data_IF_524207772714
#
_entry.id   IF_524207772714
#
_cell.length_a   1.000
_cell.length_b   1.000
_cell.length_c   1.000
_cell.angle_alpha   90.00
_cell.angle_beta   90.00
_cell.angle_gamma   90.00
#
_symmetry.space_group_name_H-M   'P 1'
#
loop_
_entity.id
_entity.type
_entity.pdbx_description
1 polymer ?
#
# COMPACT_ATOMS: atom_id res chain seq x y z
N UNK A 1 12.36 15.02 -12.73
CA UNK A 1 12.44 13.68 -11.96
C UNK A 1 12.54 14.37 -10.64
N UNK A 2 11.13 14.54 -9.79
CA UNK A 2 11.26 14.89 -8.62
C UNK A 2 11.62 14.29 -7.41
N UNK A 3 11.49 14.43 -6.76
CA UNK A 3 11.67 13.73 -5.08
C UNK A 3 13.18 12.75 -5.15
N UNK A 4 14.32 12.57 -5.50
CA UNK A 4 14.82 11.79 -5.84
C UNK A 4 15.60 11.54 -4.51
N UNK A 5 15.41 10.44 -4.11
CA UNK A 5 16.44 9.73 -2.53
C UNK A 5 17.28 8.62 -3.00
N UNK A 6 18.62 8.68 -2.64
CA UNK A 6 19.49 7.64 -2.53
C UNK A 6 19.90 6.54 -1.44
N UNK A 7 19.27 5.64 -0.89
CA UNK A 7 19.30 5.19 0.21
C UNK A 7 19.85 3.45 -0.21
N UNK A 8 20.49 3.26 1.30
CA UNK A 8 21.00 2.18 1.12
C UNK A 8 20.66 1.20 2.14
N UNK A 9 19.84 -0.04 1.52
CA UNK A 9 19.76 -1.17 2.06
C UNK A 9 20.49 -2.38 2.10
N UNK A 10 21.18 -2.63 3.32
CA UNK A 10 21.92 -2.97 3.75
C UNK A 10 23.57 -1.86 2.53
N UNK A 11 24.17 -2.78 1.61
CA UNK A 11 25.20 -2.50 1.13
C UNK A 11 24.71 -1.91 -0.07
N UNK A 12 24.05 -2.68 -0.80
CA UNK A 12 23.28 -2.27 -1.91
C UNK A 12 22.28 -0.73 -1.60
N UNK A 13 22.87 0.06 -3.44
CA UNK A 13 21.91 1.63 -3.47
C UNK A 13 21.18 0.97 -3.73
N UNK A 14 19.65 1.85 -3.29
CA UNK A 14 18.34 2.53 -3.69
C UNK A 14 17.84 3.46 -3.80
N UNK A 15 18.02 3.79 -5.86
CA UNK A 15 17.50 5.56 -6.09
C UNK A 15 15.79 5.15 -6.22
N UNK A 16 15.05 5.93 -5.27
CA UNK A 16 14.01 6.26 -5.22
C UNK A 16 13.58 7.87 -5.90
N UNK A 17 12.72 7.77 -6.76
CA UNK A 17 12.33 8.91 -7.83
C UNK A 17 11.02 9.29 -8.41
N UNK A 18 10.42 9.81 -8.25
CA UNK A 18 9.11 10.76 -9.29
C UNK A 18 9.62 10.99 -10.63
N UNK A 19 9.95 9.96 -11.71
CA UNK A 19 9.57 10.66 -13.14
C UNK A 19 8.64 10.65 -13.72
N UNK A 20 7.76 12.03 -13.32
CA UNK A 20 6.90 13.07 -14.15
C UNK A 20 7.05 13.00 -16.03
N UNK A 21 5.98 12.12 -16.43
CA UNK A 21 5.69 12.21 -17.61
C UNK A 21 6.96 10.93 -18.19
N UNK A 22 7.08 10.00 -17.35
CA UNK A 22 7.61 9.02 -18.06
C UNK A 22 6.74 8.19 -19.30
N UNK A 23 7.05 7.78 -20.54
CA UNK A 23 6.17 6.73 -21.25
C UNK A 23 6.04 5.41 -21.00
N UNK A 24 4.70 4.72 -21.01
CA UNK A 24 4.35 3.70 -20.35
C UNK A 24 5.03 2.61 -20.92
N UNK A 25 5.51 2.91 -22.11
CA UNK A 25 6.10 1.72 -22.79
C UNK A 25 7.09 1.41 -21.93
N UNK A 26 7.95 2.22 -21.35
CA UNK A 26 9.23 2.01 -20.44
C UNK A 26 8.96 1.32 -18.69
N UNK A 27 7.85 1.45 -18.24
CA UNK A 27 7.25 0.70 -17.37
C UNK A 27 5.87 1.49 -17.44
N UNK A 28 4.53 0.49 -17.06
CA UNK A 28 2.94 0.48 -16.96
C UNK A 28 2.88 1.28 -15.20
N UNK A 29 2.07 2.25 -15.47
CA UNK A 29 1.48 3.13 -13.97
C UNK A 29 0.07 3.55 -14.58
N UNK A 30 -0.82 3.53 -13.28
CA UNK A 30 -2.02 4.06 -13.93
C UNK A 30 -1.83 5.51 -13.17
N UNK A 31 -1.27 5.86 -12.13
CA UNK A 31 -1.46 7.46 -11.60
C UNK A 31 -0.89 8.27 -12.04
N UNK A 32 -1.16 9.54 -11.83
CA UNK A 32 -1.07 10.61 -13.06
C UNK A 32 0.55 10.77 -13.65
N UNK A 33 1.28 10.84 -11.83
CA UNK A 33 2.72 10.72 -11.74
C UNK A 33 3.26 9.54 -10.77
N UNK A 34 4.37 8.79 -11.29
CA UNK A 34 4.59 7.28 -10.41
C UNK A 34 5.51 7.52 -9.81
N UNK A 35 5.87 7.18 -8.89
CA UNK A 35 7.14 6.95 -7.93
C UNK A 35 7.57 5.38 -8.12
N UNK A 36 8.79 5.30 -8.30
CA UNK A 36 9.11 4.60 -8.69
C UNK A 36 10.96 4.17 -8.26
N UNK A 37 11.55 2.68 -8.29
CA UNK A 37 12.92 2.29 -7.97
C UNK A 37 13.43 1.46 -8.70
N UNK A 38 14.44 1.92 -8.54
CA UNK A 38 16.18 1.02 -9.36
C UNK A 38 16.70 0.32 -7.73
N UNK A 39 17.36 -0.72 -7.88
CA UNK A 39 18.28 -1.42 -7.00
C UNK A 39 19.71 -1.54 -7.54
N UNK A 40 20.69 -0.72 -7.09
CA UNK A 40 22.33 -1.28 -7.85
C UNK A 40 23.01 -2.14 -6.74
N UNK A 41 23.92 -3.00 -7.52
CA UNK A 41 24.35 -3.91 -6.79
C UNK A 41 25.97 -3.14 -6.19
N UNK A 42 25.88 -2.22 -6.43
CA UNK A 42 26.66 -1.16 -6.02
C UNK A 42 26.87 0.35 -5.79
N UNK A 43 27.44 1.15 -5.61
CA UNK A 43 27.81 2.96 -5.74
C UNK A 43 29.12 3.61 -6.07
N UNK A 44 29.35 4.09 -7.17
CA UNK A 44 30.76 4.31 -7.25
C UNK A 44 30.30 5.98 -6.77
N UNK A 45 31.11 6.29 -6.14
CA UNK A 45 30.96 7.70 -5.39
C UNK A 45 32.07 8.60 -6.32
N UNK A 46 32.86 8.20 -6.85
CA UNK A 46 33.72 8.82 -8.22
C UNK A 46 33.27 9.48 -9.17
N UNK A 47 32.45 8.46 -9.65
CA UNK A 47 31.28 8.97 -10.98
C UNK A 47 29.99 8.94 -10.39
N UNK A 48 29.81 9.45 -9.61
CA UNK A 48 28.19 9.42 -9.26
C UNK A 48 27.53 8.36 -9.67
N UNK A 49 27.67 7.15 -9.87
CA UNK A 49 26.66 5.81 -10.33
C UNK A 49 26.45 4.89 -9.32
N UNK A 50 25.39 4.55 -10.11
CA UNK A 50 25.15 3.25 -9.52
C UNK A 50 25.52 1.93 -10.56
N UNK A 51 26.35 1.08 -10.25
CA UNK A 51 26.55 -0.48 -10.83
C UNK A 51 25.83 -1.66 -10.62
N UNK A 52 25.83 -2.21 -11.89
CA UNK A 52 24.78 -3.62 -12.28
C UNK A 52 22.97 -2.93 -11.62
N UNK A 53 22.61 -2.19 -12.44
CA UNK A 53 21.49 -1.54 -12.06
C UNK A 53 19.97 -2.66 -12.32
N UNK A 54 19.45 -2.67 -11.37
CA UNK A 54 18.13 -3.57 -11.76
C UNK A 54 17.17 -2.96 -12.24
N UNK A 55 16.20 -3.52 -13.64
CA UNK A 55 14.95 -2.74 -13.77
C UNK A 55 14.02 -1.75 -13.13
N UNK A 56 13.89 -0.84 -13.99
CA UNK A 56 12.74 0.35 -12.98
C UNK A 56 11.41 -0.53 -12.95
N UNK A 57 11.02 0.03 -11.23
CA UNK A 57 10.11 -0.52 -10.72
C UNK A 57 9.29 0.35 -9.65
N UNK A 58 7.56 -0.04 -9.98
CA UNK A 58 7.01 0.95 -9.37
C UNK A 58 7.34 0.31 -7.56
N UNK A 59 6.98 1.29 -6.94
CA UNK A 59 7.14 1.58 -5.39
C UNK A 59 6.02 1.00 -4.47
N UNK A 60 5.05 1.17 -5.11
CA UNK A 60 3.45 0.96 -5.22
C UNK A 60 2.42 0.81 -6.06
N UNK A 61 1.80 -0.18 -5.95
CA UNK A 61 0.71 -0.73 -7.25
C UNK A 61 -0.66 0.05 -6.85
N UNK A 62 -0.93 1.09 -5.48
CA UNK A 62 -2.19 1.23 -5.14
C UNK A 62 -2.54 2.88 -6.00
N UNK A 63 -3.19 3.77 -5.57
CA UNK A 63 -3.38 4.73 -5.73
C UNK A 63 -2.88 6.23 -5.53
N UNK A 64 -2.28 6.33 -4.51
CA UNK A 64 -1.64 7.65 -3.64
C UNK A 64 -0.47 7.57 -3.45
N UNK A 65 0.30 6.47 -3.23
CA UNK A 65 1.94 7.23 -3.06
C UNK A 65 2.70 7.55 -3.96
N UNK A 66 3.26 8.95 -3.29
CA UNK A 66 4.31 9.60 -4.25
C UNK A 66 5.12 10.58 -3.83
N UNK A 67 5.71 11.24 -3.67
CA UNK A 67 7.15 11.63 -2.94
C UNK A 67 7.65 11.10 -1.98
N UNK A 68 8.17 10.00 -2.74
CA UNK A 68 8.23 9.49 -1.09
C UNK A 68 9.72 9.72 -0.82
N UNK A 69 10.46 9.85 0.74
CA UNK A 69 11.22 10.27 0.90
C UNK A 69 11.84 9.11 1.68
N UNK A 70 13.22 8.41 1.58
CA UNK A 70 13.69 7.81 2.53
C UNK A 70 15.22 7.98 3.49
N UNK A 71 15.33 7.22 4.32
CA UNK A 71 16.62 8.02 4.96
C UNK A 71 17.06 6.66 5.69
N UNK A 72 18.65 6.31 5.80
CA UNK A 72 19.59 5.31 6.66
C UNK A 72 19.21 6.12 8.04
N UNK A 73 18.53 5.16 9.00
CA UNK A 73 18.86 5.30 10.57
C UNK A 73 19.57 5.42 10.97
N UNK A 74 20.38 5.97 12.35
CA UNK A 74 21.43 5.74 12.72
C UNK A 74 21.80 4.13 13.31
N UNK A 75 20.63 3.40 13.54
CA UNK A 75 20.62 1.98 14.06
C UNK A 75 21.04 1.18 12.17
N UNK A 76 21.00 1.77 11.17
CA UNK A 76 21.65 1.16 10.40
C UNK A 76 20.36 0.70 9.72
N UNK A 77 19.30 1.17 9.77
CA UNK A 77 17.50 0.59 9.01
C UNK A 77 17.30 1.76 8.22
N UNK A 78 17.38 1.20 6.74
CA UNK A 78 16.35 2.20 5.87
C UNK A 78 14.86 2.20 6.09
N UNK A 79 14.76 3.63 6.37
CA UNK A 79 13.40 3.87 6.58
C UNK A 79 12.52 4.59 5.36
N UNK A 80 11.19 4.74 5.22
CA UNK A 80 10.45 5.29 3.93
C UNK A 80 9.72 5.76 4.48
N UNK A 81 8.83 6.75 3.85
CA UNK A 81 7.46 7.36 3.92
C UNK A 81 7.05 8.08 3.12
N UNK A 82 5.84 7.66 2.37
CA UNK A 82 4.81 8.32 1.50
C UNK A 82 3.81 9.44 1.17
N UNK A 83 3.74 10.80 0.36
CA UNK A 83 2.94 11.04 0.82
C UNK A 83 1.33 10.26 0.23
N UNK A 84 0.53 10.50 0.51
CA UNK A 84 -0.87 9.55 0.63
C UNK A 84 -1.63 10.56 -0.57
N UNK A 85 -1.16 11.07 -2.03
CA UNK A 85 -1.74 12.67 -2.54
C UNK A 85 -0.90 12.33 -3.89
N UNK A 86 -1.58 13.13 -4.83
CA UNK A 86 -0.72 13.14 -5.92
C UNK A 86 -0.98 15.29 -6.34
N UNK A 87 0.07 15.01 -6.86
CA UNK A 87 0.29 16.37 -7.95
C UNK A 87 -1.27 16.55 -8.54
N UNK A 88 -1.96 17.57 -8.85
CA UNK A 88 -2.94 18.18 -9.97
C UNK A 88 -4.31 16.94 -9.93
N UNK A 89 -4.86 16.75 -8.08
CA UNK A 89 -5.73 15.62 -8.20
C UNK A 89 -6.53 16.50 -7.17
N UNK A 90 -7.62 16.65 -7.29
CA UNK A 90 -8.37 17.04 -6.08
C UNK A 90 -9.10 15.84 -5.29
N UNK A 91 -9.62 16.32 -4.04
CA UNK A 91 -10.10 15.28 -2.94
C UNK A 91 -11.32 15.89 -2.57
N UNK A 92 -12.15 14.75 -2.14
CA UNK A 92 -13.37 15.20 -1.51
C UNK A 92 -12.92 15.95 -0.06
N UNK A 93 -11.66 15.70 0.47
CA UNK A 93 -11.29 15.94 1.90
C UNK A 93 -10.83 17.61 1.36
N UNK A 94 -10.83 18.12 0.09
CA UNK A 94 -10.69 19.50 0.09
C UNK A 94 -11.66 20.41 0.10
N UNK A 95 -12.87 19.77 0.71
CA UNK A 95 -14.02 20.92 1.34
C UNK A 95 -13.86 21.08 2.84
N UNK A 96 -13.04 20.92 3.29
CA UNK A 96 -12.68 20.58 4.84
C UNK A 96 -11.15 21.44 5.04
N UNK A 97 -10.70 21.88 3.82
CA UNK A 97 -9.80 22.49 3.83
C UNK A 97 -8.11 21.70 4.30
N UNK A 98 -8.45 20.47 4.15
CA UNK A 98 -7.08 19.27 4.35
C UNK A 98 -7.27 18.00 3.22
N UNK A 99 -5.82 18.30 2.72
CA UNK A 99 -5.65 17.31 1.54
C UNK A 99 -4.06 16.63 1.94
N UNK A 100 -4.39 15.37 1.65
CA UNK A 100 -3.32 14.38 1.64
C UNK A 100 -3.16 13.59 3.18
N UNK A 101 -2.03 12.96 3.58
CA UNK A 101 -1.78 12.63 4.66
C UNK A 101 -0.51 11.58 4.15
N UNK A 102 0.23 10.94 5.36
CA UNK A 102 1.56 10.03 5.26
C UNK A 102 1.06 8.64 5.54
N UNK A 103 2.00 7.55 4.27
CA UNK A 103 1.66 6.50 4.93
C UNK A 103 2.07 5.64 6.21
N UNK A 104 1.88 4.48 6.11
CA UNK A 104 2.74 4.29 7.64
C UNK A 104 4.37 4.15 7.01
N UNK A 105 4.87 4.31 8.40
CA UNK A 105 6.75 4.33 7.70
C UNK A 105 7.09 2.77 7.90
N UNK A 106 7.92 2.76 6.48
CA UNK A 106 7.72 1.56 6.03
C UNK A 106 9.76 1.59 6.47
N UNK A 107 9.55 0.28 7.08
CA UNK A 107 11.60 -0.35 6.92
C UNK A 107 11.28 -0.98 5.59
N UNK A 108 12.54 -0.46 4.72
CA UNK A 108 13.19 -1.17 3.47
C UNK A 108 14.04 -2.73 3.74
N UNK A 109 13.51 -3.40 3.31
CA UNK A 109 14.66 -4.49 3.29
C UNK A 109 14.70 -5.01 1.79
N UNK A 110 16.58 -5.80 1.38
CA UNK A 110 16.30 -6.93 -0.30
C UNK A 110 16.48 -7.84 -0.12
N UNK A 111 15.37 -8.55 -0.56
CA UNK A 111 15.54 -10.06 -0.67
C UNK A 111 14.70 -11.06 -2.02
N UNK A 112 15.90 -11.82 -2.70
CA UNK A 112 16.12 -11.91 -3.76
C UNK A 112 16.18 -11.04 -4.94
N UNK A 113 16.73 -10.09 -4.96
CA UNK A 113 17.06 -8.47 -5.47
C UNK A 113 15.57 -7.93 -5.57
N UNK A 114 14.44 -8.07 -4.76
CA UNK A 114 13.20 -7.80 -4.81
C UNK A 114 13.47 -6.51 -3.68
N UNK A 115 13.01 -4.98 -3.75
CA UNK A 115 13.02 -4.16 -2.61
C UNK A 115 11.28 -4.88 -2.23
N UNK A 116 11.74 -5.52 -0.37
CA UNK A 116 10.16 -5.21 0.29
C UNK A 116 10.28 -4.02 1.39
N UNK A 117 8.86 -3.39 1.57
CA UNK A 117 8.58 -2.70 2.32
C UNK A 117 7.35 -2.59 3.62
N UNK A 118 7.76 -2.59 4.65
CA UNK A 118 6.75 -3.26 5.69
C UNK A 118 6.66 -2.18 6.85
N UNK A 119 5.86 -2.01 7.36
CA UNK A 119 5.53 -1.13 8.61
C UNK A 119 6.06 -1.37 9.84
N UNK A 120 6.44 -0.27 10.17
CA UNK A 120 7.75 -0.38 11.37
C UNK A 120 7.14 -0.91 12.24
N UNK A 121 7.75 -2.11 13.05
CA UNK A 121 7.47 -2.47 14.46
C UNK A 121 6.70 -1.53 15.12
N UNK A 122 6.56 -0.82 15.65
CA UNK A 122 6.24 0.60 16.75
C UNK A 122 4.37 0.37 16.05
N UNK A 123 4.49 0.02 14.80
CA UNK A 123 2.94 0.27 15.08
C UNK A 123 1.94 -0.63 15.34
N UNK A 124 2.53 -1.57 15.43
CA UNK A 124 1.71 -2.92 16.37
C UNK A 124 1.51 -2.40 18.11
N UNK A 125 2.19 -1.41 18.28
CA UNK A 125 1.79 -0.76 19.71
C UNK A 125 -0.01 -0.16 19.29
N UNK A 126 -0.18 0.30 18.37
CA UNK A 126 -1.64 0.63 18.14
C UNK A 126 -2.60 -0.33 18.66
N UNK A 127 -2.60 -1.60 18.29
CA UNK A 127 -3.21 -2.78 18.41
C UNK A 127 -3.84 -2.80 20.32
N UNK A 128 -5.24 -2.71 19.94
CA UNK A 128 -6.34 -2.74 21.28
C UNK A 128 -6.79 -3.86 21.75
N UNK A 129 -7.33 -4.53 20.57
CA UNK A 129 -8.29 -5.85 20.59
C UNK A 129 -7.67 -6.72 19.64
N UNK A 130 -7.72 -7.61 19.81
CA UNK A 130 -7.51 -9.29 18.89
C UNK A 130 -8.33 -10.20 18.98
N UNK A 131 -9.41 -10.21 17.49
CA UNK A 131 -10.15 -11.33 17.20
C UNK A 131 -9.99 -12.47 16.19
N UNK A 132 -10.35 -13.56 15.76
CA UNK A 132 -10.59 -13.88 14.94
C UNK A 132 -11.10 -12.92 13.72
N UNK A 133 -10.82 -13.35 12.66
CA UNK A 133 -10.75 -12.77 11.15
C UNK A 133 -12.48 -13.07 10.66
N UNK A 134 -13.42 -12.86 10.49
CA UNK A 134 -14.59 -13.09 10.15
C UNK A 134 -15.49 -12.15 9.31
N UNK A 135 -16.65 -12.25 8.66
CA UNK A 135 -17.04 -10.99 8.40
C UNK A 135 -17.86 -10.15 9.71
N UNK A 136 -17.60 -8.44 9.38
CA UNK A 136 -18.30 -7.75 9.94
C UNK A 136 -18.92 -7.07 9.84
N UNK A 137 -20.35 -6.79 10.56
CA UNK A 137 -21.52 -5.97 10.04
C UNK A 137 -21.33 -4.35 10.32
N UNK A 138 -20.50 -3.80 11.47
CA UNK A 138 -20.12 -2.69 11.66
C UNK A 138 -18.15 -2.84 11.94
N UNK A 139 -17.56 -1.67 11.44
CA UNK A 139 -16.45 -1.67 12.30
C UNK A 139 -16.04 0.38 13.07
N UNK A 140 -15.09 0.01 13.42
CA UNK A 140 -14.85 2.02 13.41
C UNK A 140 -13.96 2.73 12.61
N UNK A 141 -13.69 1.20 11.11
CA UNK A 141 -13.07 1.80 9.84
C UNK A 141 -11.41 2.25 10.59
N UNK A 142 -10.99 2.04 11.70
CA UNK A 142 -10.17 1.86 12.10
C UNK A 142 -8.94 0.36 12.83
N UNK A 143 -8.42 0.03 11.72
CA UNK A 143 -8.01 -1.65 12.13
C UNK A 143 -7.16 -1.79 11.13
N UNK A 144 -6.23 -3.07 11.92
CA UNK A 144 -5.48 -4.22 11.24
C UNK A 144 -5.81 -5.34 10.83
N UNK A 145 -5.38 -5.90 9.83
CA UNK A 145 -5.74 -7.50 9.46
C UNK A 145 -4.74 -8.18 8.85
N UNK A 146 -4.09 -9.46 9.84
CA UNK A 146 -3.30 -10.22 9.39
C UNK A 146 -3.82 -11.68 9.05
N UNK A 147 -3.58 -11.30 7.12
CA UNK A 147 -4.26 -12.66 6.38
C UNK A 147 -3.33 -13.40 6.53
N UNK A 148 -3.57 -14.70 6.11
CA UNK A 148 -3.34 -15.86 5.00
C UNK A 148 -4.23 -16.25 4.54
N UNK A 149 -3.57 -16.68 3.15
CA UNK A 149 -4.57 -16.92 1.59
C UNK A 149 -3.93 -18.45 1.50
N UNK A 150 -4.32 -19.78 0.68
CA UNK A 150 -3.87 -20.48 0.51
C UNK A 150 -3.17 -20.70 -0.82
N UNK A 151 -2.41 -20.89 -1.67
CA UNK A 151 -2.07 -21.45 -2.71
C UNK A 151 -2.89 -22.12 -3.72
N UNK A 152 -3.52 -21.35 -4.62
CA UNK A 152 -4.41 -21.85 -5.61
C UNK A 152 -6.02 -21.54 -5.47
N UNK A 153 -5.62 -20.85 -4.51
CA UNK A 153 -7.39 -20.12 -4.23
C UNK A 153 -7.31 -18.65 -5.01
N UNK A 154 -9.04 -18.62 -4.96
CA UNK A 154 -9.53 -17.21 -5.12
C UNK A 154 -10.11 -16.51 -3.51
N UNK A 155 -9.93 -15.19 -3.31
CA UNK A 155 -10.58 -14.67 -2.11
C UNK A 155 -11.15 -13.44 -2.89
N UNK A 156 -12.03 -12.74 -2.33
CA UNK A 156 -12.83 -11.65 -2.88
C UNK A 156 -13.25 -10.91 -1.43
N UNK A 157 -12.14 -10.05 -1.04
CA UNK A 157 -12.48 -9.52 0.61
C UNK A 157 -13.50 -8.20 0.18
N UNK A 158 -14.16 -7.71 0.83
CA UNK A 158 -14.89 -6.04 0.41
C UNK A 158 -14.28 -5.30 2.12
N UNK A 159 -13.86 -4.18 2.09
CA UNK A 159 -13.82 -3.71 3.22
C UNK A 159 -14.50 -2.60 3.06
N UNK A 160 -15.01 -1.47 4.01
CA UNK A 160 -15.80 -0.43 4.15
C UNK A 160 -16.90 -0.61 3.56
N UNK A 161 -17.38 -2.30 3.52
CA UNK A 161 -18.91 -2.92 3.34
C UNK A 161 -19.94 -2.05 3.75
N UNK A 162 -20.96 -1.93 2.92
CA UNK A 162 -22.36 -1.66 3.02
C UNK A 162 -23.27 -2.66 3.43
N UNK A 163 -24.50 -3.05 3.60
CA UNK A 163 -25.91 -4.00 3.31
C UNK A 163 -25.32 -4.70 2.18
N UNK A 164 -25.38 -3.78 1.30
CA UNK A 164 -25.70 -4.52 -0.12
C UNK A 164 -24.24 -5.04 -0.88
N UNK A 165 -23.07 -5.12 -0.03
CA UNK A 165 -21.90 -5.90 -0.21
C UNK A 165 -21.14 -4.26 -0.94
N UNK A 166 -21.32 -3.29 -1.06
CA UNK A 166 -20.45 -2.44 -1.99
C UNK A 166 -19.33 -1.71 -1.07
N UNK A 167 -18.19 -1.81 -1.45
CA UNK A 167 -16.81 -0.93 -0.66
C UNK A 167 -15.64 -1.28 -1.18
N UNK A 168 -14.50 -1.49 -0.46
CA UNK A 168 -13.21 -1.79 -1.22
C UNK A 168 -12.93 -2.91 -1.31
N UNK A 169 -13.24 -3.10 -3.04
CA UNK A 169 -12.75 -4.74 -3.15
C UNK A 169 -11.65 -4.93 -3.47
N UNK A 170 -11.01 -5.90 -2.22
CA UNK A 170 -10.22 -6.83 -2.65
C UNK A 170 -9.86 -8.18 -3.18
N UNK A 171 -9.77 -8.35 -4.56
CA UNK A 171 -9.84 -9.62 -5.38
C UNK A 171 -8.04 -10.06 -5.53
N UNK A 172 -8.06 -11.36 -4.48
CA UNK A 172 -6.58 -12.20 -4.62
C UNK A 172 -6.83 -13.54 -5.48
N UNK A 173 -6.49 -13.32 -6.78
CA UNK A 173 -6.84 -14.59 -7.61
C UNK A 173 -5.20 -15.46 -7.85
N UNK A 174 -4.72 -15.82 -6.93
CA UNK A 174 -3.45 -16.41 -6.76
C UNK A 174 -3.50 -17.76 -7.73
N UNK A 175 -4.77 -17.88 -8.54
CA UNK A 175 -4.77 -19.30 -9.51
C UNK A 175 -4.02 -18.73 -10.33
N UNK A 176 -4.57 -17.37 -10.78
CA UNK A 176 -4.43 -16.38 -12.06
C UNK A 176 -3.05 -15.57 -11.99
N UNK A 177 -2.67 -15.31 -10.84
CA UNK A 177 -1.19 -14.75 -10.25
C UNK A 177 -1.58 -13.48 -10.40
N UNK A 178 -2.64 -12.45 -9.73
CA UNK A 178 -2.88 -11.51 -9.89
C UNK A 178 -3.23 -10.89 -8.38
N UNK A 179 -3.54 -9.61 -7.84
CA UNK A 179 -4.14 -8.92 -7.02
C UNK A 179 -4.78 -8.13 -7.49
N UNK A 180 -5.45 -7.42 -7.03
CA UNK A 180 -6.65 -6.98 -7.58
C UNK A 180 -7.57 -5.79 -6.73
N UNK A 181 -7.17 -4.25 -6.54
CA UNK A 181 -7.84 -3.16 -5.55
C UNK A 181 -8.80 -2.34 -6.97
N UNK A 182 -10.13 -2.60 -5.79
CA UNK A 182 -11.32 -1.92 -6.87
C UNK A 182 -11.87 -0.84 -5.93
N UNK A 183 -12.03 0.49 -6.09
CA UNK A 183 -12.50 1.67 -5.32
C UNK A 183 -13.58 2.16 -5.78
N UNK A 184 -14.27 1.47 -7.01
CA UNK A 184 -15.54 1.99 -7.88
C UNK A 184 -16.91 2.06 -7.03
N UNK A 185 -16.97 0.99 -5.78
CA UNK A 185 -18.10 1.16 -4.79
C UNK A 185 -17.73 1.38 -3.47
N UNK A 186 -16.87 2.29 -3.26
CA UNK A 186 -16.05 2.75 -2.20
C UNK A 186 -16.26 4.08 -1.97
N UNK A 187 -17.34 4.51 -1.10
CA UNK A 187 -17.74 5.93 -1.05
C UNK A 187 -17.63 6.99 -2.33
N UNK A 188 -17.65 8.26 -2.16
CA UNK A 188 -17.68 9.17 -2.64
C UNK A 188 -16.10 8.58 -3.63
N UNK A 189 -16.39 9.03 -5.18
CA UNK A 189 -15.82 8.97 -6.02
C UNK A 189 -15.05 9.79 -6.53
N UNK A 190 -13.64 9.70 -6.81
CA UNK A 190 -12.91 10.78 -7.18
C UNK A 190 -11.33 10.40 -7.99
N UNK A 191 -11.36 11.41 -8.89
CA UNK A 191 -9.83 11.09 -9.84
C UNK A 191 -9.95 10.14 -10.66
N UNK A 192 -11.60 9.68 -11.25
CA UNK A 192 -11.89 8.62 -11.84
C UNK A 192 -11.17 8.14 -13.19
N UNK A 193 -10.42 9.72 -14.01
CA UNK A 193 -10.04 9.99 -14.84
C UNK A 193 -8.56 8.87 -15.10
N UNK A 194 -7.93 8.71 -13.88
CA UNK A 194 -6.62 7.80 -13.60
C UNK A 194 -7.24 6.52 -13.45
N UNK A 195 -8.60 5.66 -13.36
CA UNK A 195 -9.07 4.28 -13.14
C UNK A 195 -9.29 4.08 -11.69
N UNK A 196 -10.33 3.31 -11.42
CA UNK A 196 -11.10 3.18 -10.31
C UNK A 196 -10.54 1.41 -9.40
N UNK A 197 -9.64 1.13 -10.62
CA UNK A 197 -8.81 -0.66 -10.58
C UNK A 197 -7.22 0.01 -10.67
N UNK A 198 -6.56 -1.02 -9.68
CA UNK A 198 -5.35 -0.99 -9.52
C UNK A 198 -4.48 -2.77 -9.52
N UNK A 199 -3.81 -3.29 -10.12
CA UNK A 199 -3.90 -4.56 -10.06
C UNK A 199 -1.89 -4.65 -10.13
N UNK A 200 -1.49 -5.86 -9.43
CA UNK A 200 -0.27 -6.31 -9.40
C UNK A 200 0.13 -7.69 -9.84
N UNK A 201 0.81 -8.36 -10.20
CA UNK A 201 1.09 -9.70 -10.43
C UNK A 201 1.73 -9.90 -9.37
N UNK A 202 1.04 -11.26 -8.71
CA UNK A 202 1.96 -12.36 -7.83
C UNK A 202 2.14 -13.80 -7.98
N UNK A 203 2.46 -14.50 -7.43
CA UNK A 203 3.28 -16.04 -7.39
C UNK A 203 2.05 -16.92 -7.08
N UNK A 204 1.92 -17.76 -7.74
CA UNK A 204 1.11 -18.66 -7.27
C UNK A 204 1.07 -19.33 -5.96
N UNK A 205 1.36 -19.11 -4.72
CA UNK A 205 2.34 -19.48 -3.30
C UNK A 205 0.64 -19.11 -2.08
N UNK A 206 1.19 -19.44 -1.12
CA UNK A 206 0.64 -18.81 0.36
C UNK A 206 0.97 -17.26 0.16
N UNK A 207 -0.27 -17.24 0.32
CA UNK A 207 0.06 -15.56 0.65
C UNK A 207 -0.20 -14.99 1.62
N UNK A 208 0.82 -14.16 2.12
CA UNK A 208 0.23 -13.05 3.92
C UNK A 208 0.38 -12.03 3.32
N UNK A 209 -1.12 -11.39 3.32
CA UNK A 209 -1.68 -10.25 3.51
C UNK A 209 -1.98 -9.23 4.96
N UNK A 210 -1.21 -8.26 5.03
CA UNK A 210 -1.58 -7.43 6.18
C UNK A 210 -2.45 -5.97 5.89
N UNK A 211 -3.27 -5.70 5.99
CA UNK A 211 -4.24 -4.85 5.88
C UNK A 211 -4.12 -3.41 6.98
N UNK A 212 -3.97 -2.48 6.69
CA UNK A 212 -4.63 -1.01 7.04
C UNK A 212 -5.30 -0.17 6.75
N UNK A 213 -7.00 -0.08 7.66
CA UNK A 213 -7.63 1.21 7.00
C UNK A 213 -7.33 1.59 8.57
N UNK A 214 -7.62 3.29 7.88
CA UNK A 214 -7.29 3.83 8.63
C UNK A 214 -8.86 5.42 8.35
N UNK A 215 -10.07 5.37 8.50
CA UNK A 215 -11.23 5.99 7.85
C UNK A 215 -10.68 6.23 6.63
N UNK A 216 -10.06 7.25 6.04
CA UNK A 216 -10.26 7.27 4.57
C UNK A 216 -8.72 7.03 3.61
N UNK A 217 -7.92 5.96 4.38
CA UNK A 217 -6.73 5.74 4.36
C UNK A 217 -7.04 3.88 4.06
N UNK A 218 -6.47 3.19 3.14
CA UNK A 218 -5.65 1.80 3.23
C UNK A 218 -4.30 1.88 2.78
N UNK A 219 -3.93 0.72 3.35
CA UNK A 219 -2.77 0.32 3.08
C UNK A 219 -2.21 -1.45 2.98
N UNK A 220 -2.22 -1.97 1.70
CA UNK A 220 -2.19 -2.93 1.61
C UNK A 220 -1.16 -3.64 1.51
N UNK A 221 -0.34 -4.76 2.36
CA UNK A 221 1.33 -5.33 2.32
C UNK A 221 1.49 -6.50 1.83
N UNK A 222 1.39 -7.55 0.85
CA UNK A 222 1.41 -8.63 0.66
C UNK A 222 2.99 -9.28 0.47
N UNK A 223 3.05 -10.24 0.89
CA UNK A 223 4.52 -11.29 1.52
C UNK A 223 4.79 -10.21 2.62
N UNK A 224 4.68 -9.76 3.65
CA UNK A 224 5.44 -8.66 4.50
C UNK A 224 6.19 -7.65 3.43
N UNK A 225 5.30 -7.23 2.55
CA UNK A 225 5.38 -5.89 1.92
C UNK A 225 6.26 -6.21 0.75
N UNK A 226 6.57 -7.31 -0.06
CA UNK A 226 6.52 -7.20 -1.91
C UNK A 226 6.08 -6.84 -2.56
N UNK A 227 4.63 -6.44 -2.82
CA UNK A 227 3.80 -5.74 -3.10
C UNK A 227 3.26 -4.66 -2.17
N UNK A 228 2.81 -3.67 -2.69
CA UNK A 228 2.20 -2.73 -1.63
C UNK A 228 1.38 -1.62 -2.16
N UNK A 229 -0.12 -2.00 -1.83
CA UNK A 229 -0.75 -0.84 -2.20
C UNK A 229 -1.30 0.19 -1.49
N UNK A 230 -0.96 1.36 -1.74
CA UNK A 230 -1.58 2.77 -0.57
C UNK A 230 -2.54 3.36 -1.89
N UNK A 231 -3.85 3.50 -0.46
CA UNK A 231 -4.66 4.48 -1.75
C UNK A 231 -5.37 5.39 0.04
N UNK A 232 -6.24 6.15 -0.85
CA UNK A 232 -7.31 6.88 -0.09
C UNK A 232 -8.93 6.37 -0.94
N UNK A 233 -9.31 6.63 0.16
CA UNK A 233 -10.83 6.67 0.11
C UNK A 233 -11.73 6.89 0.76
N UNK A 234 -13.03 7.67 0.65
CA UNK A 234 -14.23 8.71 0.81
C UNK A 234 -15.44 7.57 1.77
N UNK A 235 -15.48 6.40 2.57
CA UNK A 235 -16.58 6.20 2.95
C UNK A 235 -17.81 6.71 2.84
N UNK A 236 -18.96 6.31 2.46
CA UNK A 236 -20.14 6.97 3.18
C UNK A 236 -20.43 6.36 4.51
N UNK A 237 -21.29 6.73 5.25
CA UNK A 237 -21.08 6.70 7.02
C UNK A 237 -22.17 5.54 7.00
N UNK A 238 -22.57 4.81 6.25
CA UNK A 238 -22.95 3.33 6.24
C UNK A 238 -22.04 2.00 5.53
N UNK A 239 -21.19 2.51 5.42
CA UNK A 239 -19.93 2.07 4.61
C UNK A 239 -18.69 1.52 5.69
N UNK A 240 -18.96 0.85 6.42
CA UNK A 240 -18.47 0.53 7.39
C UNK A 240 -17.79 -1.27 8.38
N UNK A 241 -18.90 -1.97 7.38
CA UNK A 241 -18.48 -3.12 7.63
C UNK A 241 -17.09 -4.35 6.54
N UNK A 242 -16.99 -5.53 7.15
CA UNK A 242 -15.91 -6.22 6.52
C UNK A 242 -16.92 -7.28 5.98
N UNK A 243 -16.62 -7.67 4.03
CA UNK A 243 -17.20 -9.04 3.83
C UNK A 243 -16.82 -9.62 3.25
N UNK A 244 -16.25 -10.87 3.60
CA UNK A 244 -15.96 -11.96 2.85
C UNK A 244 -16.75 -12.36 1.88
N UNK A 245 -16.95 -11.96 0.70
CA UNK A 245 -17.77 -12.08 -0.56
C UNK A 245 -17.25 -13.94 -1.23
N UNK A 246 -15.89 -14.01 -1.64
CA UNK A 246 -15.63 -15.69 -2.02
C UNK A 246 -14.42 -16.19 -1.48
N UNK A 247 -14.00 -16.75 -1.09
CA UNK A 247 -12.70 -18.03 -0.52
C UNK A 247 -13.08 -18.23 0.99
N UNK A 248 -11.80 -18.67 1.60
CA UNK A 248 -12.14 -18.75 3.14
C UNK A 248 -10.37 -18.23 3.66
N UNK A 249 -10.33 -16.92 3.47
CA UNK A 249 -9.03 -16.16 4.44
C UNK A 249 -9.53 -16.39 5.74
N UNK A 250 -8.09 -16.53 6.35
CA UNK A 250 -7.49 -17.36 7.75
C UNK A 250 -6.93 -15.81 8.42
N UNK A 251 -7.25 -15.60 9.57
CA UNK A 251 -6.47 -14.60 10.39
C UNK A 251 -6.50 -13.93 11.07
N UNK A 252 -6.36 -12.84 11.67
CA UNK A 252 -6.73 -11.79 12.63
C UNK A 252 -6.97 -10.74 12.47
N UNK A 253 -8.11 -9.62 13.12
CA UNK A 253 -8.42 -8.81 13.23
C UNK A 253 -8.27 -7.91 14.49
N UNK A 254 -7.45 -6.95 14.00
CA UNK A 254 -6.93 -6.39 15.46
C UNK A 254 -7.58 -4.57 15.13
N UNK A 255 -8.32 -4.26 16.24
CA UNK A 255 -8.68 -2.58 16.79
C UNK A 255 -7.74 -2.07 16.69
N UNK A 256 -7.40 -0.62 15.89
CA UNK A 256 -6.83 0.26 16.10
C UNK A 256 -6.74 1.10 17.02
N UNK A 257 -5.86 1.23 18.31
CA UNK A 257 -6.25 2.63 19.13
C UNK A 257 -5.28 3.46 18.75
N UNK A 258 -4.78 5.25 18.36
CA UNK A 258 -4.46 5.82 18.34
C UNK A 258 -3.52 7.01 19.69
N UNK A 259 -4.53 6.22 20.97
CA UNK A 259 -4.50 6.05 22.51
C UNK A 259 -4.85 7.95 22.86
N UNK A 260 -5.27 8.59 21.60
CA UNK A 260 -5.76 9.97 21.99
C UNK A 260 -6.82 9.60 23.32
N UNK A 261 -6.35 9.83 24.59
CA UNK A 261 -7.17 10.32 25.48
C UNK A 261 -7.55 11.99 24.94
N UNK A 262 -8.23 12.14 24.28
CA UNK A 262 -9.17 13.51 24.57
C UNK A 262 -9.42 14.16 25.77
N UNK A 263 -8.27 14.84 25.91
CA UNK A 263 -8.14 15.86 27.24
C UNK A 263 -9.41 16.88 26.41
#
# INVERSE_FOLDING_TARGET
MECPNLVFVGEQPVLLYCPQGLDKAVLDYDNIYPNMYKIGASFDPENAKMVDVSPLQNLDYGFEAYATQAFNAPDGRALAVSWLGLPDVSYPSDRFDHQGTFSLVKELTIKDGKLYQYPVSAVKELRSSEEVFSNRTQTNNTYELELNLEANSQNEIVLLADKEGKGLSINFDLVNGQVTVDRSQAGEQYAQEFGTTRSCPINNQTTTVTIFIDKSVFEIFINKGEKVFSGRVFPHADQNGILIKSGNPTGTYYELDYGRKTN
#
